data_IF_652442117843
#
_entry.id   IF_652442117843
#
_cell.length_a   1.000
_cell.length_b   1.000
_cell.length_c   1.000
_cell.angle_alpha   90.00
_cell.angle_beta   90.00
_cell.angle_gamma   90.00
#
_symmetry.space_group_name_H-M   'P 1'
#
loop_
_entity.id
_entity.type
_entity.pdbx_description
1 polymer ?
#
# COMPACT_ATOMS: atom_id res chain seq x y z
N UNK A 1 -9.75 -1.78 -1.51
CA UNK A 1 -9.07 -0.46 -1.43
C UNK A 1 -10.66 0.55 -2.39
N UNK A 2 -10.49 -0.08 -4.10
CA UNK A 2 -11.44 0.90 -5.09
C UNK A 2 -13.31 1.10 -4.87
N UNK A 3 -13.41 0.26 -4.17
CA UNK A 3 -15.07 0.97 -3.53
C UNK A 3 -14.58 2.38 -2.66
N UNK A 4 -13.90 1.91 -1.55
CA UNK A 4 -13.58 2.78 -0.32
C UNK A 4 -13.05 4.24 -0.74
N UNK A 5 -12.13 3.97 -1.67
CA UNK A 5 -11.25 5.06 -1.91
C UNK A 5 -11.50 6.06 -3.08
N UNK A 6 -11.97 5.33 -3.82
CA UNK A 6 -12.62 5.97 -5.44
C UNK A 6 -13.90 6.32 -5.58
N UNK A 7 -14.87 4.85 -5.12
CA UNK A 7 -16.34 5.71 -5.47
C UNK A 7 -16.39 6.04 -4.06
N UNK A 8 -16.67 6.06 -3.09
CA UNK A 8 -17.05 6.45 -1.54
C UNK A 8 -15.82 7.90 -1.47
N UNK A 9 -15.07 8.18 -1.95
CA UNK A 9 -14.30 9.38 -1.37
C UNK A 9 -13.61 9.37 -0.21
N UNK A 10 -13.29 7.66 0.63
CA UNK A 10 -13.02 8.36 1.48
C UNK A 10 -11.34 8.39 1.79
N UNK A 11 -10.97 8.50 2.99
CA UNK A 11 -9.54 8.71 2.49
C UNK A 11 -9.10 7.25 3.07
N UNK A 12 -7.66 7.08 2.17
CA UNK A 12 -6.69 6.13 2.90
C UNK A 12 -6.72 5.45 4.32
N UNK A 13 -6.60 4.45 4.61
CA UNK A 13 -6.40 4.05 6.27
C UNK A 13 -5.66 3.39 5.80
N UNK A 14 -4.61 2.80 7.57
CA UNK A 14 -3.67 1.36 7.37
C UNK A 14 -4.54 0.45 7.31
N UNK A 15 -5.64 0.25 7.99
CA UNK A 15 -6.84 -0.14 8.14
C UNK A 15 -7.17 -1.01 6.64
N UNK A 16 -7.19 -0.07 5.72
CA UNK A 16 -8.13 -0.19 4.60
C UNK A 16 -6.79 -1.10 3.55
N UNK A 17 -5.80 -0.31 3.97
CA UNK A 17 -4.34 -1.33 3.09
C UNK A 17 -4.61 -2.38 3.63
N UNK A 18 -4.24 -2.81 4.76
CA UNK A 18 -4.60 -4.37 5.79
C UNK A 18 -5.20 -5.46 4.62
N UNK A 19 -7.02 -4.74 5.00
CA UNK A 19 -8.17 -5.26 4.51
C UNK A 19 -7.86 -5.47 2.93
N UNK A 20 -7.26 -4.95 2.25
CA UNK A 20 -7.07 -4.95 0.97
C UNK A 20 -5.89 -5.94 0.49
N UNK A 21 -4.91 -6.19 1.70
CA UNK A 21 -4.41 -7.20 1.63
C UNK A 21 -5.05 -8.65 1.98
N UNK A 22 -5.29 -8.62 2.82
CA UNK A 22 -6.50 -9.71 3.21
C UNK A 22 -7.47 -10.30 1.75
N UNK A 23 -7.67 -9.47 1.34
CA UNK A 23 -8.43 -9.98 -0.17
C UNK A 23 -7.91 -10.49 -0.78
N UNK A 24 -6.74 -9.45 -0.97
CA UNK A 24 -5.49 -9.78 -2.31
C UNK A 24 -4.67 -11.04 -2.36
N UNK A 25 -4.39 -11.24 -1.04
CA UNK A 25 -3.59 -12.83 -1.00
C UNK A 25 -4.62 -14.02 -0.75
N UNK A 26 -5.91 -13.87 -0.70
CA UNK A 26 -6.77 -14.81 -0.19
C UNK A 26 -6.83 -16.07 -1.05
N UNK A 27 -6.88 -17.41 -1.06
CA UNK A 27 -6.13 -18.43 -1.40
C UNK A 27 -4.80 -18.08 -2.08
N UNK A 28 -3.94 -17.85 -1.94
CA UNK A 28 -2.86 -17.83 -2.41
C UNK A 28 -2.27 -18.65 -1.68
N UNK A 29 -1.17 -19.25 -1.45
CA UNK A 29 -0.05 -19.92 -0.74
C UNK A 29 1.72 -19.67 -1.25
N UNK A 30 2.00 -19.23 0.07
CA UNK A 30 3.28 -18.41 -0.06
C UNK A 30 4.21 -19.68 0.70
N UNK A 31 5.56 -19.89 0.24
CA UNK A 31 6.71 -20.82 0.73
C UNK A 31 7.10 -19.99 2.52
N UNK A 32 6.88 -20.86 3.41
CA UNK A 32 7.37 -20.79 4.63
C UNK A 32 9.10 -21.25 4.83
N UNK A 33 10.12 -20.67 4.19
CA UNK A 33 11.69 -21.46 3.89
C UNK A 33 11.00 -22.67 3.66
N UNK A 34 12.12 -23.95 4.12
CA UNK A 34 12.07 -25.07 3.48
C UNK A 34 11.03 -25.85 3.68
N UNK A 35 10.16 -26.15 3.05
CA UNK A 35 9.34 -27.01 2.37
C UNK A 35 7.84 -26.91 3.47
N UNK A 36 7.81 -25.86 4.01
CA UNK A 36 6.16 -25.44 4.30
C UNK A 36 5.36 -24.91 3.22
N UNK A 37 4.48 -24.89 3.11
CA UNK A 37 3.94 -24.08 2.44
C UNK A 37 2.58 -23.02 3.28
N UNK A 38 2.80 -21.86 3.95
CA UNK A 38 2.03 -21.08 4.28
C UNK A 38 0.48 -20.97 3.45
N UNK A 39 -0.64 -21.01 3.96
CA UNK A 39 -1.62 -20.56 3.46
C UNK A 39 -1.89 -19.31 3.65
N UNK A 40 -2.63 -18.34 2.90
CA UNK A 40 -3.44 -16.89 3.08
C UNK A 40 -3.61 -16.68 3.82
N UNK A 41 -4.28 -17.71 4.69
CA UNK A 41 -4.80 -17.92 6.11
C UNK A 41 -4.27 -17.35 7.48
N UNK A 42 -2.54 -17.72 7.08
CA UNK A 42 -1.68 -17.50 8.06
C UNK A 42 -1.23 -16.02 8.19
N UNK A 43 -1.37 -15.59 6.79
CA UNK A 43 -0.81 -13.90 6.72
C UNK A 43 -1.75 -13.05 6.30
N UNK A 44 -2.80 -13.51 5.70
CA UNK A 44 -3.50 -12.54 4.73
C UNK A 44 -4.01 -11.49 5.82
N UNK A 45 -3.78 -10.26 5.77
CA UNK A 45 -4.40 -8.99 6.00
C UNK A 45 -3.66 -8.72 7.74
N UNK A 46 -2.07 -9.60 7.83
CA UNK A 46 -1.25 -9.36 8.70
C UNK A 46 -0.03 -8.71 8.37
N UNK A 47 0.57 -8.13 9.32
CA UNK A 47 1.90 -7.80 9.17
C UNK A 47 2.90 -8.76 9.50
N UNK A 48 3.96 -8.91 8.59
CA UNK A 48 4.64 -9.65 8.83
C UNK A 48 5.63 -9.55 11.02
N UNK A 49 5.68 -11.02 10.96
CA UNK A 49 6.56 -11.30 12.10
C UNK A 49 8.34 -11.19 11.98
N UNK A 50 8.90 -11.38 11.28
CA UNK A 50 10.12 -11.80 11.07
C UNK A 50 11.17 -10.79 9.94
N UNK A 51 11.95 -10.38 10.03
CA UNK A 51 12.80 -9.15 9.75
C UNK A 51 12.84 -10.09 8.31
N UNK A 52 13.21 -8.90 7.50
CA UNK A 52 13.34 -9.35 5.78
C UNK A 52 14.60 -8.22 5.21
N UNK A 53 14.79 -8.69 4.20
CA UNK A 53 15.69 -7.83 3.14
C UNK A 53 14.67 -7.70 1.92
N UNK A 54 15.49 -6.34 1.38
CA UNK A 54 15.12 -6.65 -0.03
C UNK A 54 16.25 -6.34 -0.74
N UNK A 55 16.81 -7.17 -1.43
CA UNK A 55 18.13 -7.24 -2.11
C UNK A 55 18.98 -6.80 -0.68
N UNK A 56 19.79 -5.81 -0.60
CA UNK A 56 21.14 -5.45 0.57
C UNK A 56 20.64 -4.57 1.47
N UNK A 57 18.91 -4.30 0.83
CA UNK A 57 18.73 -3.10 1.88
C UNK A 57 17.62 -3.56 2.99
N UNK A 58 18.32 -3.57 4.52
CA UNK A 58 17.14 -4.09 5.80
C UNK A 58 15.85 -3.26 5.64
N UNK A 59 14.85 -4.19 5.77
CA UNK A 59 13.58 -3.04 5.79
C UNK A 59 13.37 -2.60 7.59
N UNK A 60 12.41 -1.83 7.89
CA UNK A 60 11.69 -1.69 9.16
C UNK A 60 11.51 -3.49 10.00
N UNK A 61 11.71 -3.17 10.98
CA UNK A 61 11.78 -4.54 12.07
C UNK A 61 10.00 -4.76 12.34
N UNK A 62 9.84 -5.89 12.79
CA UNK A 62 7.98 -6.27 12.49
C UNK A 62 7.69 -4.85 13.48
N UNK A 63 8.27 -4.76 14.62
CA UNK A 63 7.92 -3.68 15.68
C UNK A 63 7.54 -2.21 15.30
N UNK A 64 8.32 -2.13 13.93
CA UNK A 64 8.44 -0.85 13.68
C UNK A 64 7.37 -0.28 12.22
N UNK A 65 6.80 -1.52 12.07
CA UNK A 65 5.50 -1.59 10.61
C UNK A 65 4.78 -1.11 10.97
N UNK A 66 4.14 -0.80 11.97
CA UNK A 66 2.25 0.04 12.41
C UNK A 66 2.80 1.36 12.78
N UNK A 67 3.96 1.56 12.83
CA UNK A 67 4.49 3.36 13.15
C UNK A 67 4.96 3.79 11.61
N UNK A 68 5.61 3.33 11.20
CA UNK A 68 5.68 3.49 9.55
C UNK A 68 4.86 3.24 8.60
N UNK A 69 3.63 2.49 8.56
CA UNK A 69 2.76 2.55 7.69
C UNK A 69 1.50 3.70 8.21
N UNK A 70 1.43 3.99 9.60
CA UNK A 70 0.67 5.42 10.04
C UNK A 70 1.24 6.52 9.53
N UNK A 71 2.98 6.62 9.46
CA UNK A 71 3.38 7.50 8.92
C UNK A 71 3.14 8.07 7.40
N UNK A 72 3.55 6.83 6.66
CA UNK A 72 3.24 6.80 5.13
C UNK A 72 2.10 7.42 4.89
N UNK A 73 0.42 6.92 5.75
CA UNK A 73 -0.97 7.11 4.99
C UNK A 73 -0.41 8.60 5.78
N UNK A 74 -0.50 8.74 6.65
CA UNK A 74 -0.29 10.34 7.18
C UNK A 74 0.16 11.21 6.04
N UNK A 75 1.15 10.96 5.80
CA UNK A 75 2.17 12.22 4.56
C UNK A 75 1.18 12.16 3.47
N UNK A 76 0.68 10.51 2.85
CA UNK A 76 -0.35 10.39 1.54
C UNK A 76 -1.61 11.66 1.83
N UNK A 77 -1.75 11.96 2.63
CA UNK A 77 -3.49 12.66 2.62
C UNK A 77 -2.44 13.86 2.81
N UNK A 78 -1.29 14.38 3.55
CA UNK A 78 -1.04 15.91 3.60
C UNK A 78 -0.84 16.10 2.33
N UNK A 79 0.23 15.08 1.77
CA UNK A 79 0.91 15.51 0.28
C UNK A 79 -0.74 16.03 -0.87
N UNK A 80 -1.85 14.83 -0.80
CA UNK A 80 -3.08 15.27 -1.93
C UNK A 80 -3.60 16.42 -1.70
N UNK A 81 -3.79 16.50 0.19
CA UNK A 81 -4.34 17.90 0.76
C UNK A 81 -4.03 19.36 -0.03
N UNK A 82 -2.25 18.81 0.19
CA UNK A 82 -1.20 20.07 -0.21
C UNK A 82 -1.84 20.43 -2.38
N UNK A 83 -1.93 19.34 -2.86
CA UNK A 83 -2.05 19.14 -3.84
C UNK A 83 -3.51 19.85 -4.56
N UNK A 84 -4.32 19.85 -4.05
CA UNK A 84 -5.66 19.70 -4.16
C UNK A 84 -5.77 21.48 -4.29
N UNK A 85 -5.00 21.90 -2.93
CA UNK A 85 -4.67 23.43 -2.60
C UNK A 85 -4.08 24.18 -3.46
N UNK A 86 -3.14 23.60 -4.25
CA UNK A 86 -2.03 24.63 -5.05
C UNK A 86 -2.36 24.52 -6.42
N UNK A 87 -3.46 23.64 -6.60
CA UNK A 87 -4.02 22.95 -8.52
C UNK A 87 -2.50 22.33 -9.04
N UNK A 88 -1.22 22.18 -8.55
CA UNK A 88 -0.04 21.60 -8.89
C UNK A 88 -0.26 20.18 -8.47
N UNK A 89 -0.63 19.31 -9.16
CA UNK A 89 -0.53 18.05 -8.78
C UNK A 89 0.32 17.16 -9.99
N UNK A 90 1.49 16.66 -9.46
CA UNK A 90 2.24 15.39 -10.50
C UNK A 90 1.64 14.34 -10.10
N UNK A 91 0.71 13.97 -10.59
CA UNK A 91 -0.26 12.45 -9.96
C UNK A 91 0.78 11.06 -10.16
N UNK A 92 1.73 11.40 -11.14
CA UNK A 92 2.41 9.95 -11.72
C UNK A 92 3.81 10.21 -10.42
N UNK A 93 4.22 11.30 -10.14
CA UNK A 93 5.12 11.18 -8.88
C UNK A 93 4.62 11.07 -7.53
N UNK A 94 3.77 11.68 -7.15
CA UNK A 94 2.57 11.01 -6.28
C UNK A 94 2.55 9.97 -5.96
N UNK A 95 2.09 8.98 -6.61
CA UNK A 95 1.37 7.64 -6.94
C UNK A 95 2.79 6.64 -6.85
N UNK A 96 4.40 7.31 -7.69
CA UNK A 96 5.53 6.46 -7.46
C UNK A 96 6.21 6.24 -6.26
N UNK A 97 5.94 7.78 -5.11
CA UNK A 97 6.27 8.23 -4.24
C UNK A 97 5.47 7.04 -2.87
N UNK A 98 4.29 7.45 -3.12
CA UNK A 98 3.51 6.55 -2.16
C UNK A 98 3.88 4.73 -2.10
N UNK A 99 3.94 4.61 -3.20
CA UNK A 99 4.21 3.05 -3.89
C UNK A 99 5.49 2.90 -3.21
N UNK A 100 6.44 3.14 -3.59
CA UNK A 100 8.28 3.27 -3.40
C UNK A 100 8.47 3.17 -1.38
N UNK A 101 7.88 4.46 -0.81
CA UNK A 101 7.32 4.40 0.37
C UNK A 101 6.75 2.51 1.32
N UNK A 102 5.68 2.61 0.97
CA UNK A 102 5.16 1.35 0.88
C UNK A 102 5.84 0.44 0.78
N UNK A 103 6.78 -0.29 -0.49
CA UNK A 103 7.29 -0.89 -0.95
C UNK A 103 8.92 -1.24 0.07
N UNK A 104 9.30 -0.17 0.57
CA UNK A 104 10.01 -0.29 1.54
C UNK A 104 9.95 -0.65 2.80
N UNK A 105 8.94 -0.28 3.35
CA UNK A 105 8.64 -0.60 4.70
C UNK A 105 8.29 -2.45 4.58
N UNK A 106 8.05 -2.47 3.21
CA UNK A 106 7.51 -3.66 3.29
C UNK A 106 6.55 -4.92 4.21
N UNK A 107 5.11 -4.70 4.47
CA UNK A 107 4.58 -4.29 5.80
C UNK A 107 4.21 -5.74 6.01
N UNK A 108 4.12 -6.40 4.46
CA UNK A 108 3.51 -8.07 4.39
C UNK A 108 4.63 -9.23 4.29
N UNK A 109 4.20 -10.19 4.57
CA UNK A 109 5.09 -11.28 4.27
C UNK A 109 5.46 -11.85 2.51
N UNK A 110 4.37 -11.58 2.26
CA UNK A 110 4.14 -11.89 0.64
C UNK A 110 2.77 -10.70 -0.03
N UNK A 111 2.72 -10.29 -1.11
CA UNK A 111 1.78 -9.64 -1.67
C UNK A 111 2.16 -8.13 -1.64
N UNK A 112 3.25 -7.98 -1.09
CA UNK A 112 3.51 -6.61 -1.07
C UNK A 112 3.53 -6.00 -2.52
N UNK A 113 4.40 -6.83 -3.50
CA UNK A 113 4.22 -5.86 -4.68
C UNK A 113 3.09 -5.82 -5.60
N UNK A 114 2.25 -6.33 -5.32
CA UNK A 114 0.79 -6.30 -6.08
C UNK A 114 0.10 -5.54 -5.72
N UNK A 115 0.25 -5.52 -4.19
CA UNK A 115 -0.67 -4.14 -3.05
C UNK A 115 -0.20 -2.92 -3.80
N UNK A 116 1.18 -2.80 -3.69
CA UNK A 116 2.02 -1.88 -4.30
C UNK A 116 1.80 -1.28 -5.74
N UNK A 117 1.53 -2.16 -6.26
CA UNK A 117 0.49 -1.46 -7.93
C UNK A 117 -0.88 -1.52 -7.34
N UNK A 118 -1.64 -2.06 -6.57
CA UNK A 118 -2.81 -1.66 -6.18
C UNK A 118 -3.05 -0.17 -6.04
N UNK A 119 -2.21 0.08 -4.76
CA UNK A 119 -2.27 1.78 -4.39
C UNK A 119 -1.89 2.48 -5.63
N UNK A 120 -0.90 2.11 -6.08
CA UNK A 120 -0.48 3.45 -7.51
C UNK A 120 -1.99 3.53 -8.34
N UNK A 121 -2.54 2.33 -8.96
CA UNK A 121 -3.23 2.25 -9.80
C UNK A 121 -5.11 3.02 -8.83
N UNK A 122 -5.09 3.27 -7.89
CA UNK A 122 -6.07 3.72 -7.45
C UNK A 122 -5.86 5.42 -6.83
N UNK A 123 -4.72 5.39 -6.51
CA UNK A 123 -4.47 7.15 -6.74
C UNK A 123 -4.62 7.48 -8.30
N UNK A 124 -4.04 6.73 -8.83
CA UNK A 124 -3.99 7.34 -10.29
C UNK A 124 -5.77 6.95 -10.59
N UNK A 125 -6.61 6.47 -10.52
CA UNK A 125 -8.06 6.17 -11.17
C UNK A 125 -8.55 7.68 -10.26
N UNK A 126 -8.20 7.74 -8.91
CA UNK A 126 -9.37 8.95 -8.13
C UNK A 126 -8.80 9.45 -8.61
N UNK A 127 -7.67 10.45 -9.21
CA UNK A 127 -7.18 11.88 -9.04
C UNK A 127 -6.82 12.03 -11.08
N UNK A 128 -6.43 11.50 -11.92
CA UNK A 128 -6.49 11.58 -12.97
C UNK A 128 -7.84 11.35 -13.43
N UNK A 129 -8.78 10.59 -13.51
CA UNK A 129 -10.44 10.50 -13.74
C UNK A 129 -11.04 12.22 -13.35
N UNK A 130 -10.22 12.72 -12.00
CA UNK A 130 -10.52 14.22 -12.13
C UNK A 130 -9.72 15.26 -13.24
N UNK A 131 -9.19 14.68 -13.46
CA UNK A 131 -8.27 15.77 -14.71
C UNK A 131 -8.84 15.32 -15.88
N UNK A 132 -9.16 14.25 -15.70
CA UNK A 132 -9.71 13.93 -18.17
C UNK A 132 -11.00 14.95 -18.59
N UNK A 133 -11.58 14.76 -17.54
CA UNK A 133 -13.12 15.16 -17.61
C UNK A 133 -13.68 16.91 -17.29
N UNK A 134 -12.26 17.33 -17.28
CA UNK A 134 -12.07 19.07 -17.65
C UNK A 134 -12.19 19.36 -19.06
N UNK A 135 -12.21 18.69 -20.33
CA UNK A 135 -12.25 18.91 -21.88
C UNK A 135 -14.07 19.16 -22.44
#
# INVERSE_FOLDING_TARGET
MVNEFVHAQKPTSEKLIIDTHGILVKGNTSTAGAGSLDTSKDFGGKYRSDDVSIGVQRCPKPSEIAVAMTSMVKNLDIELDAAEKTGVLDLSSLAAKCCDRFFNIHPFRDGNGRLCRLILNVILIKYAGVVVNGW
#
